data_IF_522250826593
#
_entry.id   IF_522250826593
#
_cell.length_a   1.000
_cell.length_b   1.000
_cell.length_c   1.000
_cell.angle_alpha   90.00
_cell.angle_beta   90.00
_cell.angle_gamma   90.00
#
_symmetry.space_group_name_H-M   'P 1'
#
loop_
_entity.id
_entity.type
_entity.pdbx_description
1 polymer ?
#
# COMPACT_ATOMS: atom_id res chain seq x y z
N UNK A 1 -8.39 -29.12 49.19
CA UNK A 1 -7.79 -28.23 50.33
C UNK A 1 -6.18 -27.67 50.31
N UNK A 2 -6.50 -26.15 50.57
CA UNK A 2 -5.30 -25.55 50.40
C UNK A 2 -4.74 -24.77 49.59
N UNK A 3 -5.29 -23.78 49.23
CA UNK A 3 -4.56 -22.27 48.99
C UNK A 3 -3.64 -21.91 49.81
N UNK A 4 -2.37 -21.29 48.98
CA UNK A 4 -1.13 -20.27 49.67
C UNK A 4 -1.09 -19.27 48.98
N UNK A 5 -1.46 -18.17 49.39
CA UNK A 5 -1.06 -16.78 49.10
C UNK A 5 0.61 -16.88 49.23
N UNK A 6 1.56 -16.24 49.15
CA UNK A 6 2.27 -15.43 50.04
C UNK A 6 1.82 -14.27 49.41
N UNK A 7 2.25 -13.07 50.76
CA UNK A 7 2.14 -11.93 50.42
C UNK A 7 3.29 -11.37 50.83
N UNK A 8 3.38 -9.63 50.41
CA UNK A 8 4.00 -8.31 50.93
C UNK A 8 4.29 -8.57 51.81
N UNK A 9 5.79 -7.24 51.65
CA UNK A 9 6.38 -6.74 52.59
C UNK A 9 7.88 -6.61 52.68
N UNK A 10 8.45 -5.91 52.68
CA UNK A 10 8.56 -4.25 52.90
C UNK A 10 9.70 -3.08 52.40
N UNK A 11 9.64 -2.08 51.84
CA UNK A 11 10.50 -1.11 52.71
C UNK A 11 11.16 -0.67 53.05
N UNK A 12 12.24 0.22 53.04
CA UNK A 12 13.10 0.82 53.70
C UNK A 12 14.09 1.39 52.55
N UNK A 13 14.48 2.94 52.86
CA UNK A 13 13.62 4.29 54.12
C UNK A 13 14.85 5.55 52.64
N UNK A 14 14.22 6.43 52.84
CA UNK A 14 14.38 7.69 53.42
C UNK A 14 15.46 8.89 52.61
N UNK A 15 15.11 10.13 52.39
CA UNK A 15 15.42 11.48 52.26
C UNK A 15 14.78 12.24 51.62
N UNK A 16 14.14 13.50 51.57
CA UNK A 16 14.35 14.21 53.06
C UNK A 16 13.91 15.37 53.11
N UNK A 17 13.39 15.75 54.51
CA UNK A 17 11.94 16.92 55.00
C UNK A 17 12.72 18.33 54.27
N UNK A 18 12.14 18.73 54.33
CA UNK A 18 12.49 20.33 54.39
C UNK A 18 10.66 20.81 54.91
N UNK A 19 10.48 21.39 55.35
CA UNK A 19 9.41 22.26 55.93
C UNK A 19 8.98 23.66 55.39
N UNK A 20 7.57 24.37 55.39
CA UNK A 20 6.75 25.33 55.55
C UNK A 20 6.58 25.62 54.27
N UNK A 21 5.67 26.12 53.15
CA UNK A 21 4.09 26.60 54.20
C UNK A 21 2.95 26.27 53.92
N UNK A 22 2.42 25.98 54.55
CA UNK A 22 0.35 25.64 54.30
C UNK A 22 0.11 26.71 53.00
N UNK A 23 -0.44 26.92 52.16
CA UNK A 23 -1.93 27.49 52.11
C UNK A 23 -2.91 26.21 50.94
N UNK A 24 -4.13 26.08 51.32
CA UNK A 24 -5.14 25.62 50.74
C UNK A 24 -5.11 25.00 49.32
N UNK A 25 -5.77 23.88 49.94
CA UNK A 25 -6.19 22.35 49.19
C UNK A 25 -6.85 22.68 47.78
N UNK A 26 -7.05 22.42 46.77
CA UNK A 26 -7.98 21.40 45.64
C UNK A 26 -7.47 20.54 45.52
N UNK A 27 -8.22 19.14 45.63
CA UNK A 27 -8.16 17.71 45.57
C UNK A 27 -8.15 17.57 43.97
N UNK A 28 -7.17 17.26 43.36
CA UNK A 28 -6.74 16.90 41.93
C UNK A 28 -7.93 15.39 41.73
N UNK A 29 -8.92 15.47 40.95
CA UNK A 29 -9.79 14.37 40.72
C UNK A 29 -9.15 13.42 39.83
N UNK A 30 -8.65 12.54 39.99
CA UNK A 30 -7.83 11.61 39.54
C UNK A 30 -8.66 10.98 38.68
N UNK A 31 -9.23 11.29 37.22
CA UNK A 31 -10.09 10.85 36.64
C UNK A 31 -9.34 9.77 35.52
N UNK A 32 -9.87 8.83 36.09
CA UNK A 32 -9.31 7.37 35.37
C UNK A 32 -10.09 7.75 34.17
N UNK A 33 -8.98 7.92 32.69
CA UNK A 33 -9.37 8.20 31.62
C UNK A 33 -9.10 6.37 31.22
N UNK A 34 -10.43 5.83 31.33
CA UNK A 34 -10.32 4.53 30.29
C UNK A 34 -9.97 5.08 28.80
N UNK A 35 -9.19 4.23 27.85
CA UNK A 35 -8.54 4.61 27.39
C UNK A 35 -10.25 4.55 26.33
N UNK A 36 -10.03 5.56 25.30
CA UNK A 36 -11.38 5.82 24.39
C UNK A 36 -10.93 4.38 23.60
N UNK A 37 -12.43 3.73 23.27
CA UNK A 37 -11.92 2.77 21.92
C UNK A 37 -11.56 3.58 21.26
N UNK A 38 -10.84 3.31 20.54
CA UNK A 38 -10.41 4.01 18.99
C UNK A 38 -11.48 3.13 18.04
N UNK A 39 -12.29 3.84 17.75
CA UNK A 39 -13.62 3.62 16.55
C UNK A 39 -12.47 3.43 15.61
N UNK A 40 -11.79 2.44 15.11
CA UNK A 40 -11.32 1.93 13.57
C UNK A 40 -12.59 2.07 12.82
N UNK A 41 -12.55 3.87 12.14
CA UNK A 41 -13.68 4.50 10.93
C UNK A 41 -13.26 3.21 9.83
N UNK A 42 -14.63 2.46 9.99
CA UNK A 42 -14.50 1.37 8.93
C UNK A 42 -14.36 2.36 7.40
N UNK A 43 -13.28 2.05 6.55
CA UNK A 43 -12.75 2.88 5.64
C UNK A 43 -14.18 2.52 4.35
N UNK A 44 -15.01 3.20 4.45
CA UNK A 44 -16.25 2.87 3.48
C UNK A 44 -15.43 3.48 2.04
N UNK A 45 -15.51 2.82 0.97
CA UNK A 45 -15.32 2.88 -0.65
C UNK A 45 -16.33 3.25 -1.01
N UNK A 46 -16.35 3.89 -2.12
CA UNK A 46 -17.44 4.09 -2.74
C UNK A 46 -18.17 3.15 -4.32
N UNK A 47 -19.45 2.48 -4.11
CA UNK A 47 -19.72 1.26 -5.23
C UNK A 47 -18.80 1.52 -6.39
N UNK A 48 -18.31 2.68 -7.19
CA UNK A 48 -17.51 2.92 -8.50
C UNK A 48 -15.96 2.50 -7.75
N UNK A 49 -15.47 3.24 -6.79
CA UNK A 49 -14.19 2.52 -6.53
C UNK A 49 -14.02 1.13 -6.33
N UNK A 50 -15.05 0.37 -5.68
CA UNK A 50 -14.95 -1.00 -5.35
C UNK A 50 -14.97 -1.74 -6.45
N UNK A 51 -15.71 -1.37 -7.79
CA UNK A 51 -15.88 -1.92 -8.96
C UNK A 51 -14.88 -1.80 -9.71
N UNK A 52 -14.16 -0.49 -9.81
CA UNK A 52 -12.79 -0.29 -10.25
C UNK A 52 -11.78 -1.09 -9.56
N UNK A 53 -11.84 -1.41 -7.94
CA UNK A 53 -10.60 -2.19 -7.71
C UNK A 53 -10.76 -3.60 -8.06
N UNK A 54 -12.06 -4.05 -8.27
CA UNK A 54 -12.54 -5.31 -8.52
C UNK A 54 -11.64 -5.61 -10.12
N UNK A 55 -11.90 -4.76 -11.11
CA UNK A 55 -11.91 -4.85 -12.53
C UNK A 55 -10.38 -4.61 -12.74
N UNK A 56 -9.33 -3.68 -11.76
CA UNK A 56 -8.14 -3.36 -11.77
C UNK A 56 -7.41 -4.67 -11.44
N UNK A 57 -7.80 -5.35 -10.45
CA UNK A 57 -7.46 -6.53 -9.76
C UNK A 57 -7.50 -7.67 -10.61
N UNK A 58 -8.35 -7.96 -11.53
CA UNK A 58 -9.08 -9.13 -12.38
C UNK A 58 -8.06 -9.03 -13.82
N UNK A 59 -7.89 -7.12 -14.17
CA UNK A 59 -7.18 -7.03 -15.10
C UNK A 59 -5.41 -7.54 -14.80
N UNK A 60 -5.01 -6.98 -13.60
CA UNK A 60 -3.78 -7.32 -13.45
C UNK A 60 -3.81 -9.29 -13.52
N UNK A 61 -4.30 -9.84 -12.69
CA UNK A 61 -4.13 -11.15 -13.14
C UNK A 61 -4.56 -11.69 -14.17
N UNK A 62 -4.89 -11.12 -15.15
CA UNK A 62 -5.21 -11.63 -16.30
C UNK A 62 -3.89 -12.47 -16.74
N UNK A 63 -3.59 -13.49 -17.43
CA UNK A 63 -2.12 -13.45 -18.50
C UNK A 63 -2.27 -12.66 -19.47
N UNK A 64 -0.99 -12.33 -19.38
CA UNK A 64 -0.36 -11.43 -20.67
C UNK A 64 -0.84 -11.53 -21.82
N UNK A 65 -1.10 -12.69 -22.62
CA UNK A 65 -1.52 -13.25 -23.35
C UNK A 65 -3.21 -13.26 -23.60
N UNK A 66 -4.14 -12.69 -22.71
CA UNK A 66 -5.21 -12.72 -22.20
C UNK A 66 -5.58 -11.73 -21.73
N UNK A 67 -4.65 -10.67 -22.28
CA UNK A 67 -5.21 -9.55 -21.66
C UNK A 67 -4.97 -7.90 -22.79
N UNK A 68 -5.88 -7.38 -23.25
CA UNK A 68 -6.39 -6.73 -24.11
C UNK A 68 -6.25 -8.04 -25.42
N UNK A 69 -7.57 -8.33 -25.73
CA UNK A 69 -7.91 -9.00 -27.44
C UNK A 69 -7.24 -8.74 -28.51
N UNK A 70 -6.90 -7.31 -28.26
CA UNK A 70 -5.98 -6.31 -29.58
C UNK A 70 -4.47 -6.67 -29.35
N UNK A 71 -4.06 -6.41 -28.26
CA UNK A 71 -2.43 -7.08 -27.91
C UNK A 71 -1.99 -8.54 -28.69
N UNK A 72 -2.12 -8.46 -29.85
CA UNK A 72 -0.84 -9.65 -30.54
C UNK A 72 0.41 -9.26 -30.17
N UNK A 73 0.95 -8.60 -29.05
CA UNK A 73 2.15 -8.31 -29.28
C UNK A 73 3.16 -9.45 -28.31
N UNK A 74 4.00 -9.72 -28.91
CA UNK A 74 5.22 -10.41 -28.03
C UNK A 74 6.30 -9.40 -26.87
N UNK A 75 6.40 -8.38 -26.85
CA UNK A 75 6.43 -7.05 -25.98
C UNK A 75 5.66 -7.59 -24.67
N UNK A 76 5.94 -8.67 -23.75
CA UNK A 76 5.43 -8.11 -22.65
C UNK A 76 5.62 -6.97 -21.61
N UNK A 77 6.99 -6.35 -21.90
CA UNK A 77 7.25 -5.13 -20.98
C UNK A 77 6.57 -3.54 -21.77
N UNK A 78 5.57 -3.72 -22.97
CA UNK A 78 4.80 -2.86 -23.25
C UNK A 78 3.32 -3.64 -23.03
N UNK A 79 3.07 -4.61 -22.56
CA UNK A 79 2.06 -4.74 -21.96
C UNK A 79 1.67 -4.07 -20.57
N UNK A 80 2.86 -4.73 -19.95
CA UNK A 80 2.90 -3.91 -18.33
C UNK A 80 3.00 -2.82 -18.90
N UNK A 81 3.54 -1.82 -18.98
CA UNK A 81 3.42 -0.53 -19.35
C UNK A 81 1.93 0.09 -19.68
N UNK A 82 1.05 -0.56 -20.82
CA UNK A 82 0.27 -0.32 -20.77
C UNK A 82 -1.09 -0.11 -19.73
N UNK A 83 -1.17 -1.34 -19.00
CA UNK A 83 -1.60 -1.66 -17.68
C UNK A 83 -1.25 -0.86 -17.01
N UNK A 84 -0.18 -0.55 -16.58
CA UNK A 84 0.18 0.63 -15.60
C UNK A 84 -0.10 2.17 -15.35
N UNK A 85 -0.04 2.37 -17.15
CA UNK A 85 -0.57 4.16 -17.47
C UNK A 85 -1.92 3.93 -17.52
N UNK A 86 -2.79 3.02 -17.48
CA UNK A 86 -4.27 3.03 -17.52
C UNK A 86 -4.22 3.41 -16.00
N UNK A 87 -4.03 2.20 -15.06
CA UNK A 87 -4.13 2.67 -13.46
C UNK A 87 -3.74 3.92 -13.17
N UNK A 88 -2.37 4.72 -13.88
CA UNK A 88 -1.77 5.78 -13.04
C UNK A 88 -2.42 7.10 -13.39
N UNK A 89 -3.32 6.96 -15.03
CA UNK A 89 -4.30 7.92 -15.28
C UNK A 89 -5.84 8.00 -14.55
N UNK A 90 -6.14 6.75 -14.38
CA UNK A 90 -7.65 6.84 -14.06
C UNK A 90 -7.73 6.82 -12.20
N UNK A 91 -7.26 5.99 -11.47
CA UNK A 91 -6.82 5.74 -10.35
C UNK A 91 -7.59 7.04 -9.63
N UNK A 92 -6.99 8.48 -9.87
CA UNK A 92 -7.56 9.36 -9.15
C UNK A 92 -8.96 9.91 -9.25
N UNK A 93 -10.06 9.05 -10.21
CA UNK A 93 -11.13 9.24 -10.78
C UNK A 93 -11.72 8.48 -9.70
N UNK A 94 -11.91 7.63 -8.87
CA UNK A 94 -12.37 6.85 -8.20
C UNK A 94 -11.91 6.43 -6.67
N UNK A 95 -10.44 7.03 -6.43
CA UNK A 95 -9.78 6.65 -5.21
C UNK A 95 -9.78 8.26 -4.43
N UNK A 96 -10.36 8.37 -3.76
CA UNK A 96 -10.51 9.87 -2.61
C UNK A 96 -9.94 9.53 -1.52
N UNK A 97 -8.70 10.11 -0.95
CA UNK A 97 -7.98 9.64 0.56
C UNK A 97 -8.62 10.46 2.07
N UNK A 98 -8.81 9.32 2.56
CA UNK A 98 -9.25 10.29 3.62
C UNK A 98 -8.67 9.04 5.38
N UNK A 99 -8.01 8.16 5.04
CA UNK A 99 -7.10 7.22 5.86
C UNK A 99 -5.97 7.18 5.29
N UNK A 100 -4.80 7.49 6.36
CA UNK A 100 -3.56 6.79 5.87
C UNK A 100 -3.26 5.68 5.66
N UNK A 101 -3.15 4.53 5.99
CA UNK A 101 -3.04 3.25 5.33
C UNK A 101 -3.87 2.82 3.94
N UNK A 102 -4.74 3.36 3.84
CA UNK A 102 -5.77 3.66 2.52
C UNK A 102 -4.96 4.39 1.72
N UNK A 103 -4.27 5.43 1.92
CA UNK A 103 -3.61 6.67 1.29
C UNK A 103 -1.96 5.73 0.51
N UNK A 104 -1.60 5.03 1.70
CA UNK A 104 -0.73 4.42 1.78
C UNK A 104 -0.19 3.58 0.26
N UNK A 105 -1.19 2.74 0.57
CA UNK A 105 -1.74 1.43 -0.62
C UNK A 105 -1.59 2.35 -2.54
N UNK A 106 -2.65 2.92 -2.09
CA UNK A 106 -2.90 3.80 -3.50
C UNK A 106 -1.83 4.73 -3.77
N UNK A 107 -0.51 5.09 -2.81
CA UNK A 107 0.49 5.97 -3.59
C UNK A 107 1.59 4.91 -3.47
N UNK A 108 1.66 3.43 -2.84
CA UNK A 108 2.36 3.02 -3.37
C UNK A 108 2.20 2.21 -4.87
N UNK A 109 0.84 2.08 -5.27
CA UNK A 109 0.31 1.26 -6.92
C UNK A 109 0.77 3.15 -7.44
N UNK A 110 0.27 3.93 -6.96
CA UNK A 110 0.97 4.92 -7.75
C UNK A 110 2.20 5.18 -8.05
N UNK A 111 2.97 4.95 -7.37
CA UNK A 111 4.70 4.95 -7.56
C UNK A 111 5.43 3.58 -8.00
N UNK A 112 5.03 2.13 -8.30
CA UNK A 112 4.77 1.39 -8.90
C UNK A 112 4.68 1.35 -10.38
N UNK A 113 3.47 2.16 -10.60
CA UNK A 113 2.92 2.79 -12.19
C UNK A 113 3.68 3.66 -12.79
N UNK A 114 4.29 4.84 -11.86
CA UNK A 114 4.90 5.84 -12.37
C UNK A 114 6.68 5.28 -12.51
N UNK A 115 7.31 3.93 -11.89
CA UNK A 115 8.57 3.02 -12.30
C UNK A 115 7.97 2.68 -13.70
N UNK A 116 7.31 1.99 -14.04
CA UNK A 116 7.08 1.21 -15.07
C UNK A 116 6.81 2.07 -15.79
N UNK A 117 6.36 3.31 -16.62
CA UNK A 117 5.96 4.66 -17.37
C UNK A 117 7.36 4.78 -17.39
N UNK A 118 8.46 5.13 -16.37
CA UNK A 118 9.70 5.92 -16.72
C UNK A 118 10.98 4.50 -16.84
N UNK A 119 10.69 3.32 -16.50
CA UNK A 119 11.94 2.26 -17.37
C UNK A 119 10.91 2.06 -18.84
N UNK A 120 9.43 2.38 -19.12
CA UNK A 120 9.25 2.31 -20.76
C UNK A 120 9.69 3.64 -21.57
N UNK A 121 9.71 4.98 -20.78
CA UNK A 121 10.17 5.93 -21.04
C UNK A 121 12.10 5.65 -21.63
N UNK A 122 12.77 5.29 -20.41
CA UNK A 122 14.09 4.63 -20.72
C UNK A 122 14.73 3.49 -21.98
N UNK A 123 13.37 2.95 -21.92
CA UNK A 123 13.58 1.57 -22.54
C UNK A 123 14.02 2.67 -24.55
N UNK A 124 13.11 3.62 -24.71
CA UNK A 124 12.62 3.91 -25.62
C UNK A 124 13.23 5.42 -26.38
N UNK A 125 14.04 6.07 -25.41
CA UNK A 125 14.37 7.56 -24.97
C UNK A 125 15.70 7.34 -26.04
N UNK A 126 15.94 6.47 -26.72
CA UNK A 126 17.17 6.64 -27.33
C UNK A 126 16.95 6.47 -29.21
N UNK A 127 15.46 6.33 -29.13
CA UNK A 127 15.00 6.72 -30.14
C UNK A 127 14.77 8.10 -30.39
N UNK A 128 13.44 8.28 -29.07
CA UNK A 128 13.13 9.69 -28.95
C UNK A 128 13.44 10.13 -27.64
N UNK A 129 14.00 11.36 -27.25
CA UNK A 129 14.15 11.86 -25.79
C UNK A 129 13.01 12.42 -25.58
N UNK A 130 11.79 12.39 -26.06
CA UNK A 130 10.44 13.28 -24.99
C UNK A 130 9.43 12.73 -24.83
N UNK A 131 9.71 11.08 -25.34
CA UNK A 131 8.55 10.17 -24.70
C UNK A 131 7.37 9.88 -25.81
N UNK A 132 7.66 10.66 -26.93
CA UNK A 132 6.68 10.16 -27.91
C UNK A 132 6.49 8.65 -28.35
N UNK A 133 7.72 8.17 -28.68
CA UNK A 133 7.64 6.94 -28.93
C UNK A 133 7.29 5.66 -28.15
N UNK A 134 7.03 5.76 -26.20
CA UNK A 134 6.86 5.00 -25.45
C UNK A 134 5.45 3.68 -25.75
N UNK A 135 4.61 4.43 -26.84
CA UNK A 135 3.37 3.38 -27.69
C UNK A 135 3.54 3.54 -29.40
N UNK A 136 4.88 3.91 -29.64
CA UNK A 136 4.71 3.70 -31.48
C UNK A 136 5.24 2.36 -31.38
N UNK A 137 4.67 1.54 -31.45
CA UNK A 137 4.83 0.04 -32.19
C UNK A 137 5.28 0.12 -33.23
N UNK A 138 5.61 1.59 -34.40
CA UNK A 138 6.28 0.93 -35.67
C UNK A 138 7.82 0.70 -35.14
N UNK A 139 8.23 1.23 -33.75
CA UNK A 139 9.44 1.05 -33.40
C UNK A 139 9.93 0.16 -32.36
N UNK A 140 9.04 -0.69 -32.27
CA UNK A 140 9.04 -1.91 -31.02
C UNK A 140 10.27 -2.75 -30.82
N UNK A 141 10.36 -3.36 -32.36
CA UNK A 141 12.08 -3.53 -32.58
C UNK A 141 12.98 -3.45 -32.25
N UNK A 142 13.13 -1.99 -32.04
CA UNK A 142 14.26 -0.95 -31.59
C UNK A 142 13.91 -0.50 -29.83
N UNK A 143 12.84 -1.11 -29.52
CA UNK A 143 13.18 -0.90 -27.71
C UNK A 143 14.10 -1.49 -27.38
N UNK A 144 14.48 -1.19 -25.98
CA UNK A 144 15.73 -2.04 -25.40
C UNK A 144 14.83 -2.96 -24.67
N UNK A 145 15.54 -4.35 -24.37
CA UNK A 145 15.05 -5.19 -23.58
C UNK A 145 14.35 -4.64 -22.48
N UNK A 146 13.01 -5.07 -21.86
CA UNK A 146 12.50 -5.05 -20.46
C UNK A 146 13.74 -5.15 -19.27
N UNK A 147 13.86 -4.71 -18.06
CA UNK A 147 14.80 -5.10 -17.31
C UNK A 147 13.58 -5.75 -16.10
N UNK A 148 14.26 -6.37 -15.19
CA UNK A 148 13.71 -7.42 -14.17
C UNK A 148 13.06 -6.08 -13.51
N UNK A 149 13.49 -5.06 -13.19
CA UNK A 149 12.73 -4.47 -12.28
C UNK A 149 11.42 -3.91 -12.74
N UNK A 150 11.09 -3.88 -13.87
CA UNK A 150 9.61 -3.59 -14.48
C UNK A 150 8.79 -4.73 -14.66
N UNK A 151 8.82 -6.09 -14.38
CA UNK A 151 8.72 -7.19 -14.17
C UNK A 151 8.32 -7.01 -12.69
N UNK A 152 9.37 -6.90 -11.75
CA UNK A 152 9.07 -6.71 -10.49
C UNK A 152 7.65 -6.07 -9.64
N UNK A 153 8.16 -4.50 -10.53
CA UNK A 153 7.12 -3.46 -10.33
C UNK A 153 5.19 -4.18 -10.72
N UNK A 154 5.58 -4.96 -11.87
CA UNK A 154 4.82 -5.32 -12.41
C UNK A 154 3.44 -6.27 -11.37
N UNK A 155 4.64 -7.83 -10.60
CA UNK A 155 4.41 -8.00 -9.95
C UNK A 155 3.75 -7.78 -8.42
N UNK A 156 4.32 -6.70 -8.05
CA UNK A 156 3.89 -5.92 -6.49
C UNK A 156 2.37 -5.31 -7.37
N UNK A 157 2.64 -4.35 -8.19
CA UNK A 157 1.33 -4.06 -8.84
C UNK A 157 -0.32 -4.97 -8.54
N UNK A 158 -0.09 -6.65 -9.18
CA UNK A 158 -0.68 -7.17 -8.69
C UNK A 158 -1.03 -7.78 -7.52
N UNK A 159 0.16 -7.88 -6.95
CA UNK A 159 -0.12 -8.06 -5.63
C UNK A 159 -1.14 -7.49 -4.62
N UNK A 160 -0.73 -6.01 -4.81
CA UNK A 160 -1.43 -5.35 -4.08
C UNK A 160 -2.67 -4.75 -4.49
N UNK A 161 -3.32 -4.97 -5.95
CA UNK A 161 -4.70 -4.84 -6.40
C UNK A 161 -5.42 -5.87 -5.65
N UNK A 162 -4.54 -7.50 -5.78
CA UNK A 162 -5.51 -8.47 -4.83
C UNK A 162 -5.55 -7.86 -3.59
N UNK A 163 -4.85 -7.85 -2.63
CA UNK A 163 -5.10 -7.51 -1.54
C UNK A 163 -5.64 -6.12 -1.26
N UNK A 164 -6.33 -5.70 -2.14
CA UNK A 164 -7.05 -4.50 -2.12
C UNK A 164 -8.49 -5.03 -2.37
N UNK A 165 -8.56 -5.83 -3.36
CA UNK A 165 -10.17 -6.53 -3.87
C UNK A 165 -10.31 -7.46 -2.56
N UNK A 166 -9.64 -7.72 -2.04
CA UNK A 166 -9.65 -9.22 -0.55
C UNK A 166 -10.10 -8.13 0.59
N UNK A 167 -9.57 -6.79 0.65
CA UNK A 167 -10.15 -6.31 1.65
C UNK A 167 -11.70 -5.50 1.54
N UNK A 168 -11.56 -4.87 0.01
CA UNK A 168 -12.81 -4.31 -0.01
C UNK A 168 -14.07 -4.84 -0.54
N UNK A 169 -13.74 -5.67 -1.42
CA UNK A 169 -14.92 -6.72 -1.92
C UNK A 169 -15.40 -8.07 -1.19
N UNK A 170 -14.30 -8.44 -0.77
CA UNK A 170 -14.15 -9.97 -0.50
C UNK A 170 -14.35 -10.21 0.89
N UNK A 171 -14.82 -9.09 2.03
CA UNK A 171 -14.66 -9.33 3.38
C UNK A 171 -13.19 -9.89 3.85
N UNK A 172 -12.56 -9.50 3.20
CA UNK A 172 -11.05 -10.72 3.56
C UNK A 172 -11.14 -11.73 3.57
N UNK A 173 -11.63 -12.63 3.02
CA UNK A 173 -12.04 -13.88 3.22
C UNK A 173 -10.91 -14.63 1.68
N UNK A 174 -10.42 -14.15 1.34
CA UNK A 174 -9.98 -14.66 -0.13
C UNK A 174 -8.50 -14.94 0.25
N UNK A 175 -7.57 -15.43 -0.23
CA UNK A 175 -5.88 -15.20 -0.40
C UNK A 175 -5.43 -14.17 -0.44
N UNK A 176 -4.10 -13.74 0.38
CA UNK A 176 -3.48 -12.29 0.24
C UNK A 176 -2.21 -12.53 0.06
N UNK A 177 -1.50 -11.37 -0.42
CA UNK A 177 -0.14 -11.66 -0.83
C UNK A 177 0.78 -10.95 0.50
N UNK A 178 0.13 -10.21 1.18
CA UNK A 178 -0.07 -9.54 2.28
C UNK A 178 1.27 -8.47 2.48
N UNK A 179 1.05 -7.43 0.99
CA UNK A 179 1.67 -6.74 0.54
C UNK A 179 1.12 -5.27 1.00
N UNK A 180 -0.35 -5.27 1.56
CA UNK A 180 -1.44 -4.01 1.66
C UNK A 180 -1.00 -3.95 2.98
N UNK A 181 -1.12 -2.52 3.74
CA UNK A 181 -1.12 -1.98 4.77
C UNK A 181 -2.37 -1.73 4.96
N UNK A 182 -3.83 -1.71 4.36
CA UNK A 182 -5.44 -1.69 4.70
C UNK A 182 -5.21 -3.41 5.57
N UNK A 183 -4.61 -4.14 5.53
CA UNK A 183 -4.88 -5.38 5.75
C UNK A 183 -3.57 -5.85 6.64
N UNK A 184 -2.60 -4.81 7.27
CA UNK A 184 -1.37 -4.92 7.87
C UNK A 184 -0.73 -6.67 7.32
N UNK A 185 -0.58 -6.66 6.02
CA UNK A 185 -0.06 -7.26 5.30
C UNK A 185 1.72 -7.45 5.88
N UNK A 186 2.25 -8.63 6.43
CA UNK A 186 3.64 -8.86 6.57
C UNK A 186 4.56 -8.69 5.61
N UNK A 187 4.49 -8.52 4.56
CA UNK A 187 5.58 -7.94 3.49
C UNK A 187 5.48 -6.65 2.64
N UNK A 188 4.63 -5.34 3.43
CA UNK A 188 4.38 -4.10 3.23
C UNK A 188 6.36 -3.61 3.42
N UNK A 189 6.81 -3.94 4.15
CA UNK A 189 8.17 -3.74 4.27
C UNK A 189 9.04 -3.89 3.14
N UNK A 190 8.94 -5.05 2.70
CA UNK A 190 9.25 -5.85 1.82
C UNK A 190 9.11 -4.41 0.11
N UNK A 191 7.66 -4.50 0.36
CA UNK A 191 7.21 -3.95 -1.19
C UNK A 191 8.05 -2.25 -0.76
N UNK A 192 7.74 -1.97 0.49
CA UNK A 192 8.41 -0.38 0.22
C UNK A 192 9.74 0.06 0.43
N UNK A 193 10.53 -1.39 0.62
CA UNK A 193 11.92 -1.25 0.43
C UNK A 193 11.94 -1.60 -1.21
N UNK A 194 11.57 -2.02 -2.38
CA UNK A 194 11.54 -1.99 -3.43
C UNK A 194 11.65 -0.91 -3.84
N UNK A 195 10.21 -0.16 -3.60
CA UNK A 195 9.55 1.19 -4.09
C UNK A 195 11.20 2.02 -3.79
N UNK A 196 11.67 2.47 -2.13
CA UNK A 196 12.63 3.55 -2.02
C UNK A 196 13.93 2.77 -2.74
N UNK A 197 14.38 1.51 -3.53
CA UNK A 197 15.50 1.82 -3.64
C UNK A 197 15.98 1.59 -5.54
N UNK A 198 14.39 1.55 -5.58
CA UNK A 198 14.19 2.18 -7.29
C UNK A 198 13.70 3.72 -7.68
N UNK A 199 13.50 4.17 -6.76
CA UNK A 199 12.69 5.57 -7.08
C UNK A 199 14.20 6.51 -6.50
#
# INVERSE_FOLDING_TARGET
MKVIKIGLVGILAAGLLTACKANDVEPVVETDKKPAAVENETVEFSPEAKEWIAEMSAEFNRAPEESFDELEQEDIGFVYYTKANSLYKNMQHYIHDKNESYDEDFANLRILAAEIRHIQFERTAHIDDTGKEMANLEYAEDWKPMPAGMETAFQYMNQLLNDLDVAVNKDGKEATFGVSHIMDGNKVDELESFIRHDS
#
